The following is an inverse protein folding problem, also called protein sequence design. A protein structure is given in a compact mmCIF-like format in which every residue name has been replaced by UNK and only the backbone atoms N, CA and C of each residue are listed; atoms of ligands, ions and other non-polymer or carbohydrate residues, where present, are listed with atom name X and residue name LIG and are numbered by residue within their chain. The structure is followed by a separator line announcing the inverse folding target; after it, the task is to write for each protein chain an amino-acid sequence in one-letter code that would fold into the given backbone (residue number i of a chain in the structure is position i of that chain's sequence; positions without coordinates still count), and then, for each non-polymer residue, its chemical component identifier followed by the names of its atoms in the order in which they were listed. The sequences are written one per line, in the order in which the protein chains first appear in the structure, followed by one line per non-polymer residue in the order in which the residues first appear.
data_IF_183511531621
#
_entry.id   IF_183511531621
#
_cell.length_a   1.000
_cell.length_b   1.000
_cell.length_c   1.000
_cell.angle_alpha   90.00
_cell.angle_beta   90.00
_cell.angle_gamma   90.00
#
_symmetry.space_group_name_H-M   'P 1'
#
loop_
_entity.id
_entity.type
_entity.pdbx_description
1 polymer ?
#
# COMPACT_ATOMS: atom_id res chain seq x y z
N UNK A 1 4.39 8.45 -11.68
CA UNK A 1 4.10 7.47 -11.10
C UNK A 1 3.59 7.57 -9.81
N UNK A 2 2.43 6.71 -9.26
CA UNK A 2 2.09 7.19 -8.10
C UNK A 2 2.56 5.74 -6.60
N UNK A 3 2.99 5.76 -6.55
CA UNK A 3 3.50 4.51 -5.22
C UNK A 3 2.50 4.36 -3.94
N UNK A 4 1.58 3.41 -4.03
CA UNK A 4 0.18 2.56 -3.04
C UNK A 4 1.22 1.76 -1.82
N UNK A 5 0.87 1.75 -0.78
CA UNK A 5 1.23 0.94 0.15
C UNK A 5 -0.23 0.51 1.10
N UNK A 6 0.11 -0.54 1.28
CA UNK A 6 -1.57 -1.25 1.87
C UNK A 6 -0.97 -1.56 2.93
N UNK A 7 -1.15 -1.82 4.53
CA UNK A 7 -0.90 -2.17 5.35
C UNK A 7 -2.27 -3.22 5.74
N UNK A 8 -2.22 -4.51 5.95
CA UNK A 8 -2.78 -5.64 5.64
C UNK A 8 -3.49 -5.52 7.20
N UNK A 9 -4.81 -5.79 7.28
CA UNK A 9 -5.96 -6.02 8.64
C UNK A 9 -6.43 -7.30 8.43
N UNK A 10 -7.24 -8.39 9.04
CA UNK A 10 -8.06 -9.28 8.93
C UNK A 10 -9.13 -8.94 8.45
N UNK A 11 -9.81 -7.66 8.94
CA UNK A 11 -10.82 -7.03 8.95
C UNK A 11 -11.07 -5.73 7.57
N UNK A 12 -9.86 -4.80 7.97
CA UNK A 12 -9.71 -3.64 7.53
C UNK A 12 -8.42 -3.80 6.84
N UNK A 13 -8.11 -3.31 6.02
CA UNK A 13 -6.72 -2.40 5.04
C UNK A 13 -6.53 -1.32 5.46
N UNK A 14 -5.58 -0.52 5.32
CA UNK A 14 -5.41 0.80 5.40
C UNK A 14 -4.16 1.19 4.21
N UNK A 15 -4.82 2.26 3.47
CA UNK A 15 -3.88 2.43 1.94
C UNK A 15 -3.50 4.40 2.57
N UNK A 16 -2.23 4.48 1.81
CA UNK A 16 -1.85 5.52 1.22
C UNK A 16 -0.84 5.39 -0.20
N UNK A 17 -1.51 7.25 -0.50
CA UNK A 17 -0.27 7.59 -1.74
C UNK A 17 0.56 8.42 -1.78
N UNK A 18 1.62 8.30 -2.49
CA UNK A 18 2.63 9.15 -2.61
C UNK A 18 3.65 9.00 -3.77
N UNK A 19 3.85 10.28 -4.26
CA UNK A 19 4.30 10.49 -5.68
C UNK A 19 6.09 10.06 -5.42
N UNK A 20 6.28 10.77 -6.83
CA UNK A 20 8.01 10.19 -7.09
C UNK A 20 8.53 11.07 -5.98
N UNK A 21 8.14 12.71 -5.67
CA UNK A 21 8.82 13.58 -5.24
C UNK A 21 8.68 12.69 -3.60
N UNK A 22 8.09 11.72 -2.74
CA UNK A 22 7.78 11.51 -1.90
C UNK A 22 7.00 12.18 -0.97
N UNK A 23 5.72 13.22 -1.78
CA UNK A 23 4.30 13.69 -0.96
C UNK A 23 3.68 12.95 -0.94
N UNK A 24 3.43 12.84 0.19
CA UNK A 24 2.05 11.65 0.49
C UNK A 24 1.07 12.55 -0.03
N UNK A 25 -0.19 12.02 -1.26
CA UNK A 25 -1.36 12.45 -1.42
C UNK A 25 -2.96 12.50 -1.06
N UNK A 26 -2.16 10.81 -0.59
CA UNK A 26 -3.79 10.11 0.31
C UNK A 26 -2.91 9.54 1.66
N UNK A 27 -3.67 9.82 3.08
CA UNK A 27 -3.45 9.20 4.14
C UNK A 27 -4.17 8.63 4.68
N UNK A 28 -3.62 7.21 4.80
CA UNK A 28 -4.82 6.55 5.64
C UNK A 28 -6.17 6.27 5.39
N UNK A 29 -6.66 6.00 4.10
CA UNK A 29 -7.79 5.58 3.19
C UNK A 29 -8.09 3.87 4.10
N UNK A 30 -9.14 3.97 4.62
CA UNK A 30 -9.52 2.64 5.09
C UNK A 30 -10.59 2.03 4.36
N UNK A 31 -10.23 0.81 4.41
CA UNK A 31 -11.61 -0.20 3.35
C UNK A 31 -11.68 -1.96 3.48
N UNK A 32 -13.00 -2.33 3.91
CA UNK A 32 -12.43 -3.84 4.28
C UNK A 32 -11.99 -5.04 3.47
N UNK A 33 -12.05 -5.55 4.17
CA UNK A 33 -11.68 -7.27 3.37
C UNK A 33 -12.68 -7.89 2.47
N UNK A 34 -13.31 -7.24 1.58
CA UNK A 34 -14.03 -7.67 0.67
C UNK A 34 -13.94 -7.23 -0.70
N UNK A 35 -14.74 -8.16 -1.87
CA UNK A 35 -14.76 -6.82 -3.07
C UNK A 35 -14.81 -5.82 -2.90
N UNK A 36 -15.97 -5.50 -2.23
CA UNK A 36 -16.25 -4.09 -2.33
C UNK A 36 -15.77 -3.43 -1.87
N UNK A 37 -14.65 -3.60 -0.88
CA UNK A 37 -13.43 -2.60 -0.73
C UNK A 37 -12.57 -2.37 -1.49
N UNK A 38 -12.38 -3.72 -2.18
CA UNK A 38 -11.19 -3.19 -3.24
C UNK A 38 -11.70 -2.46 -4.36
N UNK A 39 -13.23 -2.48 -4.89
CA UNK A 39 -13.53 -1.27 -5.70
C UNK A 39 -13.10 -0.60 -5.27
N UNK A 40 -13.67 -0.07 -3.82
CA UNK A 40 -13.67 1.28 -3.27
C UNK A 40 -11.91 1.43 -3.54
N UNK A 41 -11.20 0.93 -3.31
CA UNK A 41 -9.97 1.56 -3.43
C UNK A 41 -9.73 1.79 -4.59
N UNK A 42 -10.09 0.83 -5.64
CA UNK A 42 -9.71 1.21 -6.96
C UNK A 42 -10.32 2.76 -7.44
N UNK A 43 -11.70 3.09 -6.91
CA UNK A 43 -12.75 4.02 -7.73
C UNK A 43 -11.94 5.29 -6.46
N UNK A 44 -11.15 4.88 -5.70
CA UNK A 44 -10.31 6.16 -5.02
C UNK A 44 -9.27 6.17 -6.04
N UNK A 45 -7.86 5.49 -6.18
CA UNK A 45 -7.35 5.37 -7.33
C UNK A 45 -7.53 6.36 -8.63
N UNK A 46 -8.69 6.55 -9.11
CA UNK A 46 -8.69 7.16 -10.16
C UNK A 46 -9.23 8.47 -10.35
N UNK A 47 -9.40 9.01 -9.01
CA UNK A 47 -8.65 10.29 -8.54
C UNK A 47 -7.79 10.82 -8.75
N UNK A 48 -6.15 9.78 -8.91
CA UNK A 48 -5.12 10.13 -9.12
C UNK A 48 -4.29 9.72 -10.51
N UNK A 49 -5.21 8.47 -11.41
CA UNK A 49 -4.67 8.57 -12.60
C UNK A 49 -5.99 7.04 -13.07
N UNK A 50 -6.40 6.79 -13.74
CA UNK A 50 -7.32 5.94 -14.32
C UNK A 50 -5.79 4.73 -15.27
N UNK A 51 -4.88 4.60 -15.60
CA UNK A 51 -4.21 3.59 -15.79
C UNK A 51 -3.86 2.90 -15.19
N UNK A 52 -3.26 1.92 -14.62
CA UNK A 52 -2.98 0.73 -13.68
C UNK A 52 -1.67 0.66 -13.76
N UNK A 53 -0.72 0.94 -14.87
CA UNK A 53 0.78 0.86 -15.27
C UNK A 53 1.03 1.91 -14.20
N UNK A 54 0.53 3.12 -13.85
CA UNK A 54 0.90 4.48 -13.48
C UNK A 54 1.36 4.01 -11.79
N UNK A 55 0.89 2.77 -11.20
CA UNK A 55 0.75 2.76 -10.21
C UNK A 55 1.75 1.88 -9.83
N UNK A 56 2.45 1.60 -8.80
CA UNK A 56 3.12 1.05 -8.10
C UNK A 56 2.88 0.56 -6.81
N UNK A 57 2.19 -0.81 -6.45
CA UNK A 57 0.87 -1.28 -5.29
C UNK A 57 2.52 -2.17 -4.36
N UNK A 58 2.36 -1.71 -2.76
CA UNK A 58 3.57 -2.80 -1.83
C UNK A 58 1.87 -2.75 -0.70
N UNK A 59 2.39 -4.34 -0.24
CA UNK A 59 1.68 -4.81 0.65
C UNK A 59 2.72 -5.18 1.51
N UNK A 60 2.32 -4.95 2.31
CA UNK A 60 3.03 -5.87 3.69
C UNK A 60 1.99 -8.29 4.07
N UNK A 61 2.99 -8.35 3.38
CA UNK A 61 2.85 -10.03 3.93
C UNK A 61 2.04 -9.86 5.43
N UNK A 62 0.94 -10.08 5.69
CA UNK A 62 0.98 -10.73 7.50
C UNK A 62 -0.51 -11.53 7.42
N UNK A 63 -0.04 -12.70 7.76
CA UNK A 63 -0.90 -13.93 7.64
C UNK A 63 -1.44 -14.36 5.94
N UNK A 64 -2.93 -15.00 5.93
CA UNK A 64 -3.24 -15.19 4.77
C UNK A 64 -4.05 -13.97 4.29
N UNK A 65 -3.86 -12.88 4.86
CA UNK A 65 -5.23 -11.79 4.25
C UNK A 65 -4.79 -10.78 3.60
N UNK A 66 -3.87 -10.87 2.92
CA UNK A 66 -3.61 -10.12 1.50
C UNK A 66 -3.90 -10.72 0.33
N UNK A 67 -3.88 -11.83 0.24
CA UNK A 67 -4.13 -13.24 -0.79
C UNK A 67 -5.52 -12.24 -1.67
N UNK A 68 -6.71 -12.28 -0.60
CA UNK A 68 -7.38 -11.57 -1.60
C UNK A 68 -7.62 -10.51 -2.30
N UNK A 69 -6.64 -9.20 -1.77
CA UNK A 69 -6.58 -7.98 -2.25
C UNK A 69 -5.77 -7.67 -2.90
N UNK A 70 -4.82 -8.70 -3.43
CA UNK A 70 -3.74 -9.67 -3.99
C UNK A 70 -4.56 -9.85 -4.97
N UNK A 71 -5.29 -10.71 -5.20
CA UNK A 71 -5.86 -11.60 -6.42
C UNK A 71 -6.65 -10.64 -7.22
N UNK A 72 -7.33 -9.47 -6.01
CA UNK A 72 -8.28 -8.60 -7.14
C UNK A 72 -7.44 -7.63 -7.98
N UNK A 73 -6.36 -6.96 -7.42
CA UNK A 73 -5.66 -6.11 -8.06
C UNK A 73 -4.53 -6.57 -8.85
N UNK A 74 -4.21 -7.90 -8.73
CA UNK A 74 -3.68 -8.26 -10.26
C UNK A 74 -4.55 -8.87 -11.01
N UNK A 75 -5.51 -9.34 -10.71
CA UNK A 75 -6.92 -9.43 -12.00
C UNK A 75 -6.93 -8.14 -12.58
N UNK A 76 -6.87 -7.13 -11.74
CA UNK A 76 -7.23 -5.64 -12.76
C UNK A 76 -5.56 -4.70 -13.01
N UNK A 77 -4.87 -5.37 -13.32
CA UNK A 77 -3.86 -5.63 -13.89
C UNK A 77 -3.04 -3.97 -13.60
N UNK A 78 -2.84 -4.43 -11.98
CA UNK A 78 -2.16 -3.18 -11.42
C UNK A 78 -0.72 -4.04 -11.07
N UNK A 79 0.69 -3.71 -10.96
CA UNK A 79 1.76 -3.95 -10.59
C UNK A 79 1.97 -3.81 -8.58
N UNK A 80 1.90 -5.10 -8.08
CA UNK A 80 2.10 -5.15 -7.26
C UNK A 80 2.97 -6.08 -6.72
N UNK A 81 3.83 -5.80 -5.48
CA UNK A 81 5.11 -6.33 -4.64
C UNK A 81 4.49 -6.66 -3.28
N UNK A 82 5.16 -7.89 -2.85
CA UNK A 82 4.54 -8.37 -1.40
C UNK A 82 5.54 -8.40 -0.72
N UNK A 83 5.73 -7.01 0.44
CA UNK A 83 7.02 -7.03 0.82
C UNK A 83 6.59 -7.72 2.41
N UNK A 84 8.14 -8.57 2.84
CA UNK A 84 8.35 -9.25 4.01
C UNK A 84 8.22 -7.89 5.04
N UNK A 85 7.41 -8.52 6.15
CA UNK A 85 7.65 -7.34 7.84
C UNK A 85 8.87 -6.90 8.08
N UNK A 86 9.82 -7.91 7.72
CA UNK A 86 11.38 -7.88 7.95
C UNK A 86 12.12 -6.47 7.00
N UNK A 87 11.45 -6.49 6.07
CA UNK A 87 11.64 -5.61 5.10
C UNK A 87 11.35 -4.42 5.47
N UNK A 88 9.89 -4.19 5.71
CA UNK A 88 9.03 -2.98 6.03
C UNK A 88 9.66 -2.47 7.73
N UNK A 89 10.32 -3.54 8.96
CA UNK A 89 10.53 -3.21 9.45
C UNK A 89 12.07 -2.17 9.73
N UNK A 90 12.87 -3.29 9.24
CA UNK A 90 14.29 -2.64 8.41
C UNK A 90 14.18 -1.12 7.86
N UNK A 91 13.47 -1.06 7.13
CA UNK A 91 12.72 0.27 6.18
C UNK A 91 12.38 1.73 7.48
N UNK A 92 11.48 1.36 8.27
CA UNK A 92 11.57 2.04 9.55
C UNK A 92 12.16 2.81 10.15
N UNK A 93 13.48 1.31 10.87
CA UNK A 93 14.97 1.57 11.25
C UNK A 93 15.38 3.03 10.77
N UNK A 94 15.80 2.88 9.78
CA UNK A 94 16.01 3.16 8.54
C UNK A 94 15.63 5.07 8.54
N UNK A 95 14.76 5.52 8.36
CA UNK A 95 13.82 6.60 7.98
C UNK A 95 12.84 7.34 8.86
N UNK A 96 12.47 6.52 10.12
CA UNK A 96 11.96 7.13 11.43
C UNK A 96 12.84 6.91 12.50
N UNK A 97 12.60 8.35 12.77
CA UNK A 97 13.43 8.37 14.57
C UNK A 97 12.87 8.23 15.79
N UNK A 98 11.30 8.42 15.27
CA UNK A 98 10.08 8.03 16.47
C UNK A 98 9.75 6.78 15.78
N UNK A 99 9.57 5.94 16.65
CA UNK A 99 9.23 4.68 16.46
C UNK A 99 7.52 4.36 16.85
N UNK A 100 7.06 5.17 16.05
CA UNK A 100 5.76 5.37 16.05
C UNK A 100 5.01 4.27 15.04
N UNK A 101 4.09 3.40 15.35
CA UNK A 101 3.62 2.32 15.02
C UNK A 101 1.88 2.23 14.61
N UNK A 102 1.02 2.63 13.79
CA UNK A 102 0.28 2.35 13.22
C UNK A 102 -0.58 2.43 11.96
N UNK A 103 -1.35 1.39 11.36
CA UNK A 103 -1.59 0.96 10.02
C UNK A 103 -1.72 2.42 8.64
N UNK A 104 -2.13 3.78 9.55
CA UNK A 104 -1.72 4.62 8.63
C UNK A 104 0.08 5.29 8.58
N UNK A 105 0.53 4.83 9.15
CA UNK A 105 2.03 4.91 9.59
C UNK A 105 2.47 4.13 8.49
N UNK A 106 2.32 2.21 8.93
CA UNK A 106 2.58 1.71 7.88
C UNK A 106 2.12 1.39 6.75
N UNK A 107 0.97 1.93 6.14
CA UNK A 107 0.66 2.25 4.98
C UNK A 107 1.36 3.59 3.96
N UNK A 108 2.08 4.60 4.86
CA UNK A 108 2.73 5.64 4.40
C UNK A 108 4.02 5.17 3.94
N UNK A 109 4.78 4.07 5.14
CA UNK A 109 6.21 3.37 5.23
C UNK A 109 6.23 2.54 3.78
N UNK A 110 5.56 1.87 3.60
CA UNK A 110 5.19 0.72 2.39
C UNK A 110 5.09 1.73 1.36
N UNK A 111 4.46 2.49 1.01
CA UNK A 111 4.20 3.45 -0.31
C UNK A 111 5.59 3.94 -0.08
N UNK A 112 6.57 4.45 0.62
CA UNK A 112 7.82 5.01 0.54
C UNK A 112 8.83 3.94 0.54
N UNK A 113 8.79 2.36 0.25
CA UNK A 113 10.04 1.27 0.55
C UNK A 113 9.55 1.14 -1.12
N UNK A 114 8.23 1.44 -1.42
CA UNK A 114 8.38 0.92 -3.19
C UNK A 114 8.69 2.33 -3.83
N UNK A 115 8.37 3.58 -3.38
CA UNK A 115 9.15 4.39 -4.31
C UNK A 115 11.02 4.58 -4.77
N UNK A 116 11.79 3.83 -3.28
CA UNK A 116 12.79 3.67 -3.53
C UNK A 116 13.11 2.73 -4.02
N UNK A 117 12.01 1.42 -4.81
CA UNK A 117 12.41 0.27 -5.55
C UNK A 117 13.43 -0.41 -4.87
N UNK A 118 13.71 -0.40 -3.55
CA UNK A 118 13.87 -1.68 -2.88
C UNK A 118 13.37 -2.82 -2.02
N UNK A 119 13.15 -3.51 -3.22
CA UNK A 119 11.89 -4.78 -2.59
C UNK A 119 12.37 -5.85 -2.67
#
# INVERSE_FOLDING_TARGET
MYFLGIDIGKRTHVASIMNEEGKVLLKGFSFPNTTEGAESLIERMVDYSGAPSDFVIGMEATGHYWLSIFSYLHESDYLIHVVNPLQTDGWRKGTEIRKRKNDIIDSVLIADLMRYGSF
#
